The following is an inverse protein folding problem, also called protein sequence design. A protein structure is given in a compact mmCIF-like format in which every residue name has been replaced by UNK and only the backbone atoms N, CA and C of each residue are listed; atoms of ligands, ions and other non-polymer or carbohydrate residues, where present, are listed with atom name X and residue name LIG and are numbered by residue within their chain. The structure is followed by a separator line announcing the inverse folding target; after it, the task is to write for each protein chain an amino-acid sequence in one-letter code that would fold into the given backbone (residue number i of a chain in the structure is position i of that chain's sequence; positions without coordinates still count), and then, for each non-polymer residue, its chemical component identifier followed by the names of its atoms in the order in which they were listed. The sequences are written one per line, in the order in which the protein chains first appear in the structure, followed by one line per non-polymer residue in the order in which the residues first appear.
data_IF_381036148643
#
_entry.id   IF_381036148643
#
_cell.length_a   1.000
_cell.length_b   1.000
_cell.length_c   1.000
_cell.angle_alpha   90.00
_cell.angle_beta   90.00
_cell.angle_gamma   90.00
#
_symmetry.space_group_name_H-M   'P 1'
#
loop_
_entity.id
_entity.type
_entity.pdbx_description
1 polymer ?
#
# COMPACT_ATOMS: atom_id res chain seq x y z
N UNK A 1 -72.54 -9.33 -47.83
CA UNK A 1 -71.46 -8.08 -47.27
C UNK A 1 -70.56 -8.93 -47.08
N UNK A 2 -69.53 -9.68 -47.41
CA UNK A 2 -68.36 -10.77 -46.67
C UNK A 2 -67.17 -10.17 -47.50
N UNK A 3 -66.31 -9.69 -47.01
CA UNK A 3 -65.28 -8.96 -47.24
C UNK A 3 -64.51 -8.86 -45.98
N UNK A 4 -64.07 -9.24 -44.82
CA UNK A 4 -63.46 -9.24 -43.88
C UNK A 4 -62.48 -10.06 -43.05
N UNK A 5 -61.84 -11.25 -44.39
CA UNK A 5 -61.30 -12.20 -43.58
C UNK A 5 -59.90 -12.22 -44.04
N UNK A 6 -59.39 -11.48 -45.30
CA UNK A 6 -58.27 -11.73 -46.01
C UNK A 6 -57.00 -10.74 -45.33
N UNK A 7 -57.00 -9.79 -44.36
CA UNK A 7 -56.44 -8.70 -43.65
C UNK A 7 -55.62 -9.34 -42.60
N UNK A 8 -56.20 -10.35 -41.97
CA UNK A 8 -55.24 -10.93 -40.83
C UNK A 8 -53.88 -11.61 -41.31
N UNK A 9 -54.36 -12.61 -42.14
CA UNK A 9 -52.90 -13.25 -42.60
C UNK A 9 -51.43 -12.50 -43.34
N UNK A 10 -51.99 -11.55 -44.02
CA UNK A 10 -51.03 -10.91 -44.55
C UNK A 10 -50.19 -9.82 -44.05
N UNK A 11 -50.68 -9.63 -42.19
CA UNK A 11 -50.23 -8.53 -41.66
C UNK A 11 -49.17 -9.29 -40.39
N UNK A 12 -49.58 -10.75 -40.69
CA UNK A 12 -48.83 -11.81 -39.60
C UNK A 12 -47.59 -12.22 -40.32
N UNK A 13 -47.62 -11.96 -41.79
CA UNK A 13 -46.15 -12.59 -42.82
C UNK A 13 -45.46 -10.98 -42.16
N UNK A 14 -46.28 -9.89 -42.38
CA UNK A 14 -45.30 -8.70 -42.66
C UNK A 14 -44.57 -8.49 -41.66
N UNK A 15 -44.97 -9.02 -40.15
CA UNK A 15 -44.20 -8.98 -39.03
C UNK A 15 -43.31 -9.90 -38.53
N UNK A 16 -43.79 -11.30 -39.22
CA UNK A 16 -42.57 -12.11 -38.96
C UNK A 16 -41.29 -11.80 -40.21
N UNK A 17 -41.40 -11.26 -41.32
CA UNK A 17 -40.23 -11.10 -42.20
C UNK A 17 -39.03 -9.60 -41.25
N UNK A 18 -39.78 -9.43 -40.16
CA UNK A 18 -38.64 -7.58 -39.78
C UNK A 18 -37.88 -8.43 -38.99
N UNK A 19 -37.09 -9.64 -39.21
CA UNK A 19 -35.73 -10.04 -37.82
C UNK A 19 -34.88 -9.01 -38.25
N UNK A 20 -34.65 -7.60 -38.76
CA UNK A 20 -33.67 -6.68 -38.85
C UNK A 20 -33.71 -5.63 -37.62
N UNK A 21 -32.67 -5.91 -37.01
CA UNK A 21 -32.33 -4.92 -36.46
C UNK A 21 -32.84 -3.75 -35.86
N UNK A 22 -33.52 -4.24 -34.86
CA UNK A 22 -34.34 -2.74 -34.39
C UNK A 22 -32.85 -1.23 -33.68
N UNK A 23 -32.59 -0.87 -34.58
CA UNK A 23 -32.11 0.31 -33.91
C UNK A 23 -32.40 1.86 -34.36
N UNK A 24 -33.51 2.02 -35.52
CA UNK A 24 -33.84 2.85 -35.98
C UNK A 24 -35.30 3.46 -36.68
N UNK A 25 -36.02 2.78 -35.89
CA UNK A 25 -37.73 3.62 -36.78
C UNK A 25 -38.64 4.43 -35.71
N UNK A 26 -38.83 5.38 -35.98
CA UNK A 26 -40.14 6.20 -35.71
C UNK A 26 -41.23 5.44 -35.81
N UNK A 27 -41.62 5.39 -34.32
CA UNK A 27 -43.31 4.50 -34.73
C UNK A 27 -44.07 5.59 -34.63
N UNK A 28 -45.08 4.79 -35.73
CA UNK A 28 -46.09 5.51 -36.15
C UNK A 28 -47.40 5.97 -34.31
N UNK A 29 -48.07 7.31 -34.42
CA UNK A 29 -48.38 7.45 -33.35
C UNK A 29 -49.70 7.06 -33.19
N UNK A 30 -50.69 6.44 -34.00
CA UNK A 30 -51.99 5.74 -33.65
C UNK A 30 -51.47 4.61 -33.34
N UNK A 31 -50.95 3.75 -33.01
CA UNK A 31 -51.05 2.30 -32.77
C UNK A 31 -50.43 2.10 -31.46
N UNK A 32 -50.58 3.34 -30.18
CA UNK A 32 -50.35 3.34 -28.84
C UNK A 32 -51.22 2.90 -28.18
N UNK A 33 -52.20 3.42 -28.97
CA UNK A 33 -53.61 3.61 -27.55
C UNK A 33 -54.29 2.25 -27.46
N UNK A 34 -54.07 1.19 -28.39
CA UNK A 34 -54.72 -0.26 -28.23
C UNK A 34 -53.74 -1.24 -27.93
N UNK A 35 -52.38 -1.35 -27.46
CA UNK A 35 -51.12 -2.28 -26.94
C UNK A 35 -51.49 -1.77 -25.49
N UNK A 36 -52.04 -2.25 -24.77
CA UNK A 36 -52.26 -2.33 -23.15
C UNK A 36 -50.31 -2.39 -22.94
N UNK A 37 -49.90 -1.77 -21.98
CA UNK A 37 -48.26 -1.37 -21.26
C UNK A 37 -47.76 -2.53 -21.42
N UNK A 38 -47.02 -3.29 -22.25
CA UNK A 38 -46.01 -4.12 -22.08
C UNK A 38 -45.00 -3.88 -21.35
N UNK A 39 -44.88 -4.03 -20.19
CA UNK A 39 -43.68 -3.90 -19.22
C UNK A 39 -42.44 -4.52 -20.01
N UNK A 40 -41.32 -3.40 -21.09
CA UNK A 40 -40.61 -4.06 -21.66
C UNK A 40 -39.30 -3.07 -20.89
N UNK A 41 -38.67 -4.57 -20.35
CA UNK A 41 -37.40 -4.38 -19.42
C UNK A 41 -36.44 -3.50 -20.24
N UNK A 42 -36.16 -2.49 -19.88
CA UNK A 42 -34.98 -1.39 -20.81
C UNK A 42 -33.30 -1.70 -19.78
N UNK A 43 -32.52 -1.57 -21.11
CA UNK A 43 -31.56 -1.62 -20.57
C UNK A 43 -30.80 -0.80 -20.75
N UNK A 44 -30.02 -0.45 -19.60
CA UNK A 44 -29.10 0.73 -19.04
C UNK A 44 -27.80 0.62 -18.54
N UNK A 45 -27.09 1.41 -19.20
CA UNK A 45 -25.67 1.50 -18.01
C UNK A 45 -25.31 1.67 -16.84
N UNK A 46 -25.03 1.03 -15.84
CA UNK A 46 -25.11 2.21 -14.80
C UNK A 46 -23.75 2.42 -14.44
N UNK A 47 -23.87 4.16 -13.76
CA UNK A 47 -22.79 4.83 -14.03
C UNK A 47 -22.15 4.80 -12.18
N UNK A 48 -22.61 4.53 -11.21
CA UNK A 48 -22.46 4.19 -9.66
C UNK A 48 -22.94 2.80 -9.30
N UNK A 49 -22.35 1.97 -8.47
CA UNK A 49 -22.70 0.68 -7.27
C UNK A 49 -23.83 1.02 -6.98
N UNK A 50 -24.79 -0.18 -7.34
CA UNK A 50 -25.90 0.07 -6.41
C UNK A 50 -26.10 -1.41 -5.70
N UNK A 51 -26.13 -1.86 -4.70
CA UNK A 51 -26.29 -2.65 -3.96
C UNK A 51 -27.21 -4.16 -4.42
N UNK A 52 -28.40 -3.88 -5.23
CA UNK A 52 -29.53 -4.48 -5.82
C UNK A 52 -28.75 -4.67 -7.38
N UNK A 53 -28.20 -3.54 -8.26
CA UNK A 53 -28.47 -4.07 -9.20
C UNK A 53 -27.26 -4.22 -9.59
N UNK A 54 -26.14 -3.56 -9.17
CA UNK A 54 -24.82 -4.21 -10.31
C UNK A 54 -23.47 -3.14 -9.86
N UNK A 55 -22.30 -3.46 -9.98
CA UNK A 55 -21.49 -2.50 -10.11
C UNK A 55 -21.63 -0.94 -11.36
N UNK A 56 -20.99 -0.42 -10.89
CA UNK A 56 -20.40 1.18 -12.43
C UNK A 56 -19.94 0.48 -13.46
N UNK A 57 -20.25 0.73 -14.56
CA UNK A 57 -19.98 0.28 -15.63
C UNK A 57 -20.58 -0.76 -16.29
N UNK A 58 -22.04 -1.44 -15.55
CA UNK A 58 -22.70 -2.99 -15.73
C UNK A 58 -23.62 -2.57 -16.71
N UNK A 59 -24.57 -2.91 -17.71
CA UNK A 59 -25.46 -3.09 -18.10
C UNK A 59 -26.29 -3.77 -17.77
N UNK A 60 -27.17 -3.69 -16.82
CA UNK A 60 -28.65 -4.16 -16.51
C UNK A 60 -29.37 -3.64 -17.27
N UNK A 61 -30.54 -5.09 -16.87
CA UNK A 61 -32.13 -5.07 -17.41
C UNK A 61 -32.82 -4.60 -16.62
N UNK A 62 -33.75 -3.05 -16.30
CA UNK A 62 -34.16 -2.37 -15.47
C UNK A 62 -35.87 -2.78 -16.02
N UNK A 63 -37.00 -1.74 -15.39
CA UNK A 63 -38.05 -1.55 -15.83
C UNK A 63 -37.85 0.22 -15.93
N UNK A 64 -38.82 0.28 -17.00
CA UNK A 64 -38.54 1.70 -17.88
C UNK A 64 -38.96 2.53 -16.92
N UNK A 65 -40.00 2.57 -16.24
CA UNK A 65 -40.47 3.54 -14.97
C UNK A 65 -39.42 3.79 -13.81
N UNK A 66 -38.74 2.72 -13.16
CA UNK A 66 -37.80 2.90 -12.52
C UNK A 66 -36.31 3.49 -12.53
N UNK A 67 -36.16 3.55 -14.04
CA UNK A 67 -35.22 4.23 -14.78
C UNK A 67 -35.32 5.61 -15.22
N UNK A 68 -36.84 5.88 -15.30
CA UNK A 68 -37.26 7.05 -15.47
C UNK A 68 -37.48 7.68 -14.46
N UNK A 69 -37.86 7.44 -13.06
CA UNK A 69 -38.46 8.57 -12.15
C UNK A 69 -37.33 7.95 -10.62
N UNK A 70 -36.16 7.31 -11.00
CA UNK A 70 -35.17 7.29 -9.75
C UNK A 70 -33.99 7.00 -10.82
N UNK A 71 -33.59 6.39 -11.23
CA UNK A 71 -32.07 5.85 -12.18
C UNK A 71 -31.37 7.84 -12.74
N UNK A 72 -32.70 7.81 -13.83
CA UNK A 72 -31.86 9.57 -14.85
C UNK A 72 -32.21 10.31 -13.65
N UNK A 73 -33.13 11.04 -12.32
CA UNK A 73 -32.87 12.21 -12.32
C UNK A 73 -31.75 11.98 -11.59
N UNK A 74 -31.23 10.98 -10.52
CA UNK A 74 -30.36 10.97 -9.94
C UNK A 74 -28.86 10.93 -10.43
N UNK A 75 -28.42 10.68 -12.16
CA UNK A 75 -27.90 10.32 -13.15
C UNK A 75 -27.04 9.22 -12.48
N UNK A 76 -27.28 8.12 -11.72
CA UNK A 76 -27.10 6.44 -11.49
C UNK A 76 -27.63 5.72 -12.63
N UNK A 77 -27.85 5.85 -13.71
CA UNK A 77 -28.02 5.38 -14.68
C UNK A 77 -28.14 6.01 -16.18
N UNK A 78 -27.50 5.46 -16.97
CA UNK A 78 -27.64 6.08 -18.88
C UNK A 78 -28.47 4.71 -19.80
N UNK A 79 -28.88 5.73 -20.38
CA UNK A 79 -29.48 4.36 -21.84
C UNK A 79 -28.59 3.44 -21.84
N UNK A 80 -28.32 2.70 -22.49
CA UNK A 80 -27.47 1.28 -23.11
C UNK A 80 -27.39 2.04 -24.89
N UNK A 81 -27.34 3.53 -24.84
CA UNK A 81 -27.01 3.99 -26.54
C UNK A 81 -25.48 4.07 -26.50
N UNK A 82 -24.95 3.73 -27.99
CA UNK A 82 -23.43 3.36 -28.24
C UNK A 82 -22.60 4.70 -27.74
N UNK A 83 -23.21 6.06 -27.79
CA UNK A 83 -22.38 7.20 -27.76
C UNK A 83 -22.28 7.33 -25.87
N UNK A 84 -23.14 6.21 -25.39
CA UNK A 84 -22.97 6.74 -24.01
C UNK A 84 -22.28 5.33 -23.21
N UNK A 85 -22.03 4.00 -24.04
CA UNK A 85 -21.16 3.19 -23.51
C UNK A 85 -19.80 3.47 -24.24
N UNK A 86 -19.66 4.42 -24.75
CA UNK A 86 -18.23 4.57 -25.45
C UNK A 86 -17.79 5.56 -24.12
N UNK A 87 -18.71 6.47 -23.73
CA UNK A 87 -18.12 7.95 -22.69
C UNK A 87 -18.18 7.20 -21.58
N UNK A 88 -18.74 6.21 -21.00
CA UNK A 88 -18.28 5.45 -19.99
C UNK A 88 -17.13 4.41 -19.91
N UNK A 89 -16.76 4.14 -20.92
CA UNK A 89 -15.39 3.21 -21.20
C UNK A 89 -14.23 4.32 -21.09
N UNK A 90 -14.43 5.19 -21.77
CA UNK A 90 -13.29 5.81 -21.29
C UNK A 90 -13.12 6.65 -20.47
N UNK A 91 -13.91 7.23 -19.36
CA UNK A 91 -14.51 7.35 -18.49
C UNK A 91 -13.55 6.52 -17.12
N UNK A 92 -13.83 5.13 -17.81
CA UNK A 92 -13.52 3.94 -16.86
C UNK A 92 -11.95 3.91 -16.87
N UNK A 93 -11.44 4.20 -18.25
CA UNK A 93 -9.95 4.37 -18.59
C UNK A 93 -9.00 5.22 -17.57
N UNK A 94 -9.97 6.20 -17.75
CA UNK A 94 -8.98 7.25 -16.74
C UNK A 94 -9.10 7.59 -15.22
N UNK A 95 -9.59 6.94 -14.44
CA UNK A 95 -10.73 6.96 -13.17
C UNK A 95 -9.46 5.50 -12.78
N UNK A 96 -8.93 4.22 -13.46
CA UNK A 96 -9.16 2.44 -13.19
C UNK A 96 -7.58 2.80 -12.60
N UNK A 97 -6.86 3.47 -13.21
CA UNK A 97 -5.17 3.74 -12.69
C UNK A 97 -5.35 3.82 -11.34
N UNK A 98 -6.51 4.09 -10.25
CA UNK A 98 -6.18 4.30 -9.12
C UNK A 98 -6.63 2.98 -8.14
N UNK A 99 -7.36 2.16 -8.95
CA UNK A 99 -7.70 0.91 -7.54
C UNK A 99 -6.61 -0.05 -7.70
N UNK A 100 -6.16 -0.05 -8.59
CA UNK A 100 -4.81 -0.89 -8.70
C UNK A 100 -3.96 -1.13 -7.48
N UNK A 101 -3.59 0.59 -7.38
CA UNK A 101 -3.12 1.25 -6.06
C UNK A 101 -3.65 0.74 -5.05
N UNK A 102 -4.62 0.90 -4.22
CA UNK A 102 -5.18 0.11 -3.24
C UNK A 102 -5.39 -0.85 -3.37
N UNK A 103 -5.27 -2.02 -3.95
CA UNK A 103 -5.54 -3.38 -3.79
C UNK A 103 -4.09 -4.12 -3.52
N UNK A 104 -3.16 -3.18 -2.93
CA UNK A 104 -2.34 -3.68 -2.47
C UNK A 104 -1.95 -4.14 -1.00
N UNK A 105 -3.24 -4.35 0.01
CA UNK A 105 -3.55 -4.10 0.78
C UNK A 105 -4.49 -5.43 1.32
N UNK A 106 -4.33 -6.73 1.01
CA UNK A 106 -4.88 -7.20 1.31
C UNK A 106 -3.59 -8.54 1.42
N UNK A 107 -2.66 -8.29 1.37
CA UNK A 107 -1.38 -9.61 2.22
C UNK A 107 -2.28 -10.18 2.90
N UNK A 108 -2.34 -11.41 3.26
CA UNK A 108 -3.34 -12.15 3.74
C UNK A 108 -2.77 -11.87 5.09
N UNK A 109 -3.61 -12.14 6.63
CA UNK A 109 -3.09 -12.19 7.89
C UNK A 109 -1.89 -12.71 7.89
N UNK A 110 -2.14 -14.01 7.15
CA UNK A 110 -0.80 -15.28 7.34
C UNK A 110 0.89 -14.96 6.63
N UNK A 111 0.35 -13.88 5.52
CA UNK A 111 1.33 -13.22 4.92
C UNK A 111 2.17 -12.42 5.93
N UNK A 112 1.00 -11.36 6.70
CA UNK A 112 1.76 -10.08 7.63
C UNK A 112 2.52 -10.79 8.44
N UNK A 113 1.91 -11.66 9.03
CA UNK A 113 2.06 -12.48 10.65
C UNK A 113 3.49 -13.47 9.96
N UNK A 114 3.98 -13.91 8.90
CA UNK A 114 5.53 -14.41 8.65
C UNK A 114 6.47 -13.18 8.30
N UNK A 115 5.96 -11.96 7.81
CA UNK A 115 6.83 -10.80 7.54
C UNK A 115 7.13 -10.06 8.90
N UNK A 116 6.27 -10.39 9.91
CA UNK A 116 6.81 -9.90 11.19
C UNK A 116 7.70 -10.73 12.33
N UNK A 117 7.40 -12.46 12.09
CA UNK A 117 8.21 -13.25 12.05
C UNK A 117 9.62 -13.12 12.15
N UNK A 118 9.97 -12.93 10.68
CA UNK A 118 11.28 -13.05 9.79
C UNK A 118 11.85 -11.61 10.30
N UNK A 119 10.45 -10.26 10.51
CA UNK A 119 12.03 -9.41 11.28
C UNK A 119 12.42 -9.31 12.73
N UNK A 120 11.33 -10.00 13.24
CA UNK A 120 11.71 -10.44 14.98
C UNK A 120 12.39 -11.35 14.82
N UNK A 121 12.97 -12.29 13.91
CA UNK A 121 14.28 -12.87 13.99
C UNK A 121 15.71 -12.54 13.26
N UNK A 122 15.23 -11.61 12.99
CA UNK A 122 16.54 -10.73 12.32
C UNK A 122 16.81 -9.94 13.40
N UNK A 123 16.10 -9.38 14.76
CA UNK A 123 16.30 -8.32 15.61
C UNK A 123 16.84 -9.57 17.02
N UNK A 124 16.68 -10.61 17.25
CA UNK A 124 17.09 -11.85 18.01
C UNK A 124 18.41 -12.33 17.67
N UNK A 125 19.13 -11.97 16.17
CA UNK A 125 20.36 -13.05 15.76
C UNK A 125 20.87 -12.03 15.88
N UNK A 126 20.63 -10.47 15.09
CA UNK A 126 21.74 -9.57 14.82
C UNK A 126 22.15 -8.47 16.32
N UNK A 127 23.24 -7.81 16.51
CA UNK A 127 23.43 -6.65 17.36
C UNK A 127 23.86 -5.57 16.45
N UNK A 128 23.16 -3.96 17.03
CA UNK A 128 23.32 -3.42 16.30
C UNK A 128 24.54 -2.66 16.60
N UNK A 129 25.59 -1.97 15.85
CA UNK A 129 26.77 -1.49 15.43
C UNK A 129 26.65 -0.07 15.57
N UNK A 130 26.76 0.43 16.45
CA UNK A 130 27.09 2.10 16.30
C UNK A 130 28.34 2.72 16.38
N UNK A 131 28.89 3.59 15.29
CA UNK A 131 30.30 3.97 15.27
C UNK A 131 29.92 5.45 15.90
N UNK A 132 30.48 6.47 17.13
CA UNK A 132 30.32 6.98 17.54
C UNK A 132 31.76 8.33 17.72
N UNK A 133 32.35 9.41 17.63
CA UNK A 133 33.01 10.58 18.17
C UNK A 133 33.00 10.17 19.83
N UNK A 134 34.02 10.50 20.41
CA UNK A 134 34.43 11.11 21.82
C UNK A 134 34.31 12.38 21.92
N UNK A 135 33.89 12.93 23.00
CA UNK A 135 34.08 14.42 23.78
C UNK A 135 35.48 14.57 23.50
N UNK A 136 36.16 15.06 22.81
CA UNK A 136 37.61 15.75 23.44
C UNK A 136 37.96 16.19 24.30
N UNK A 137 36.98 17.07 24.69
CA UNK A 137 36.94 18.64 25.89
C UNK A 137 36.82 17.24 26.84
N UNK A 138 35.24 16.76 27.31
CA UNK A 138 35.51 15.91 28.10
C UNK A 138 36.74 14.87 28.54
N UNK A 139 37.32 14.10 27.69
CA UNK A 139 38.02 13.22 27.35
C UNK A 139 39.47 13.54 28.55
N UNK A 140 39.81 15.37 27.62
CA UNK A 140 40.89 15.85 28.26
C UNK A 140 41.11 16.27 30.03
N UNK A 141 39.51 16.71 30.04
CA UNK A 141 39.77 16.85 31.44
C UNK A 141 39.37 15.84 32.40
N UNK A 142 39.59 14.76 32.07
CA UNK A 142 39.23 13.40 33.00
C UNK A 142 40.34 13.50 33.97
N UNK A 143 39.96 13.10 35.37
CA UNK A 143 40.73 13.21 36.32
C UNK A 143 41.00 12.35 36.61
N UNK A 144 40.54 10.73 36.37
CA UNK A 144 41.06 9.62 36.60
C UNK A 144 40.64 8.94 34.76
N UNK A 145 41.54 7.77 34.59
CA UNK A 145 41.68 7.12 33.41
C UNK A 145 40.22 6.30 33.39
N UNK A 146 39.52 6.00 34.96
CA UNK A 146 38.36 4.93 34.87
C UNK A 146 37.49 5.45 34.73
N UNK A 147 36.95 7.27 34.29
CA UNK A 147 36.23 7.97 34.00
C UNK A 147 35.08 7.38 32.73
N UNK A 148 33.90 6.88 32.61
CA UNK A 148 33.08 6.58 31.56
C UNK A 148 33.34 7.76 30.26
N UNK A 149 33.64 7.27 29.24
CA UNK A 149 33.97 8.28 28.32
C UNK A 149 32.93 8.42 27.70
N UNK A 150 32.26 9.87 27.32
CA UNK A 150 31.43 10.31 27.13
C UNK A 150 31.20 10.28 25.36
N UNK A 151 30.05 10.55 25.15
CA UNK A 151 30.11 10.43 23.89
C UNK A 151 29.51 11.70 23.22
N UNK A 152 30.15 12.61 22.11
CA UNK A 152 30.06 13.72 21.54
C UNK A 152 28.29 14.31 21.04
N UNK A 153 27.77 13.17 20.72
CA UNK A 153 26.29 12.95 20.26
C UNK A 153 25.85 12.61 21.16
N UNK A 154 25.12 12.78 21.80
CA UNK A 154 24.08 11.07 23.00
C UNK A 154 23.50 10.76 21.43
N UNK A 155 22.93 9.16 21.71
CA UNK A 155 22.42 8.50 21.03
C UNK A 155 20.43 8.83 21.43
N UNK A 156 19.88 9.45 20.70
CA UNK A 156 18.69 9.42 20.89
C UNK A 156 17.34 8.46 20.31
N UNK A 157 16.51 8.23 20.43
CA UNK A 157 15.69 7.30 19.93
C UNK A 157 15.38 7.48 18.39
N UNK A 158 15.41 8.09 18.08
CA UNK A 158 15.60 8.29 16.58
C UNK A 158 16.70 8.09 15.75
N UNK A 159 18.07 7.96 15.98
CA UNK A 159 19.14 7.38 15.87
C UNK A 159 19.32 6.02 15.69
N UNK A 160 18.43 5.08 16.94
CA UNK A 160 18.00 4.02 16.90
C UNK A 160 17.57 3.45 16.07
N UNK A 161 16.26 4.49 15.41
CA UNK A 161 15.71 3.85 14.55
C UNK A 161 16.05 3.71 13.28
N UNK A 162 16.72 5.28 12.95
CA UNK A 162 17.54 4.96 12.03
C UNK A 162 18.62 3.14 11.58
N UNK A 163 19.00 3.72 12.37
CA UNK A 163 20.15 2.53 12.58
C UNK A 163 19.71 1.02 12.49
N UNK A 164 18.31 0.52 13.41
CA UNK A 164 17.75 -0.26 13.21
C UNK A 164 17.52 -0.47 11.67
N UNK A 165 16.94 0.31 11.26
CA UNK A 165 16.51 0.64 9.16
C UNK A 165 17.38 0.03 8.52
N UNK A 166 18.65 0.74 8.75
CA UNK A 166 19.82 0.66 8.29
C UNK A 166 20.86 -0.65 8.02
N UNK A 167 20.93 -1.09 9.19
CA UNK A 167 21.49 -2.68 9.84
C UNK A 167 20.85 -3.67 9.38
N UNK A 168 19.63 -3.80 9.78
CA UNK A 168 18.64 -4.90 9.48
C UNK A 168 17.19 -4.85 9.22
N UNK A 169 17.08 -3.66 8.84
CA UNK A 169 16.10 -3.33 7.20
C UNK A 169 15.10 -3.78 7.91
N UNK A 170 14.54 -3.68 9.19
CA UNK A 170 13.40 -3.44 9.40
C UNK A 170 13.03 -2.20 10.38
N UNK A 171 11.86 -1.71 10.18
CA UNK A 171 11.18 -0.16 10.12
C UNK A 171 10.80 -0.50 11.86
N UNK A 172 10.90 0.39 12.67
CA UNK A 172 10.57 0.06 13.64
C UNK A 172 9.69 2.24 14.20
N UNK A 173 9.16 1.93 15.03
CA UNK A 173 8.37 3.22 15.46
C UNK A 173 9.02 3.52 16.59
N UNK A 174 9.50 4.54 17.27
CA UNK A 174 10.04 5.14 18.39
C UNK A 174 9.57 5.48 19.31
N UNK A 175 8.12 4.95 19.67
CA UNK A 175 7.78 4.82 20.52
C UNK A 175 7.63 3.00 20.95
N UNK A 176 8.10 2.55 20.50
CA UNK A 176 8.47 0.44 20.85
C UNK A 176 9.56 0.43 21.37
N UNK A 177 10.09 1.78 21.00
CA UNK A 177 11.83 1.69 22.15
C UNK A 177 11.56 2.34 23.39
N UNK A 178 11.62 1.50 24.37
CA UNK A 178 11.76 1.48 25.74
C UNK A 178 13.33 2.59 26.11
N UNK A 179 13.42 4.11 25.70
CA UNK A 179 14.71 4.58 26.53
C UNK A 179 13.92 5.71 27.23
N UNK A 180 14.63 5.94 28.26
CA UNK A 180 14.09 7.50 28.81
C UNK A 180 15.10 8.11 29.41
N UNK A 181 16.13 8.21 29.32
CA UNK A 181 17.42 8.89 29.46
C UNK A 181 18.57 8.40 27.63
N UNK A 182 18.64 9.52 26.75
CA UNK A 182 19.52 9.14 25.49
C UNK A 182 21.12 8.59 26.56
N UNK A 183 20.96 7.76 25.37
CA UNK A 183 23.15 6.77 25.85
C UNK A 183 23.93 7.69 25.60
N UNK A 184 24.74 8.01 26.28
CA UNK A 184 25.90 8.69 26.56
C UNK A 184 27.04 8.54 26.71
N UNK A 185 27.08 6.96 26.47
CA UNK A 185 28.86 6.37 27.29
C UNK A 185 28.71 5.22 26.07
N UNK A 186 29.84 5.15 25.42
CA UNK A 186 30.27 3.94 24.76
C UNK A 186 30.42 2.47 25.57
N UNK A 187 29.90 1.61 24.88
CA UNK A 187 29.47 0.42 25.66
C UNK A 187 28.40 -0.69 24.97
N UNK A 188 28.16 -1.80 25.82
CA UNK A 188 27.08 -2.51 25.54
C UNK A 188 25.98 -2.23 26.24
N UNK A 189 24.93 -1.71 25.31
CA UNK A 189 23.29 -1.90 26.20
C UNK A 189 22.48 -2.74 25.39
N UNK A 190 21.42 -2.96 26.74
CA UNK A 190 20.27 -3.51 26.42
C UNK A 190 19.33 -2.75 26.11
N UNK A 191 18.62 -2.52 25.57
CA UNK A 191 17.09 -1.41 25.06
C UNK A 191 16.42 -2.08 24.51
N UNK A 192 15.01 -2.14 25.88
CA UNK A 192 13.85 -3.12 25.50
C UNK A 192 12.90 -2.50 24.59
N UNK A 193 12.49 -3.12 24.02
CA UNK A 193 11.55 -2.98 22.98
C UNK A 193 10.22 -2.97 23.27
N UNK A 194 9.03 -2.74 23.12
CA UNK A 194 7.41 -2.66 23.24
C UNK A 194 6.76 -3.20 22.10
N UNK A 195 6.97 -4.22 22.08
CA UNK A 195 5.88 -5.09 20.15
C UNK A 195 5.01 -5.27 20.93
N UNK A 196 4.36 -5.28 19.66
CA UNK A 196 2.34 -5.91 19.98
C UNK A 196 2.21 -7.30 20.16
N UNK A 197 1.12 -7.26 20.94
CA UNK A 197 1.61 -9.67 21.30
C UNK A 197 1.46 -10.19 20.14
N UNK A 198 1.10 -10.02 18.82
CA UNK A 198 1.06 -10.64 17.51
C UNK A 198 2.12 -11.45 17.57
N UNK A 199 3.55 -11.09 17.82
CA UNK A 199 5.10 -11.35 17.55
C UNK A 199 5.16 -12.25 18.96
N UNK A 200 5.58 -13.39 18.43
CA UNK A 200 5.51 -14.41 19.20
C UNK A 200 7.35 -14.09 19.93
N UNK A 201 7.74 -14.11 21.47
CA UNK A 201 8.95 -13.90 22.18
C UNK A 201 9.32 -15.19 22.03
N UNK A 202 10.95 -14.26 21.75
CA UNK A 202 11.91 -15.94 21.73
C UNK A 202 12.17 -16.23 22.70
N UNK A 203 12.49 -17.78 22.98
CA UNK A 203 12.78 -18.75 23.73
C UNK A 203 13.76 -18.35 25.22
N UNK A 204 13.18 -17.99 26.34
CA UNK A 204 13.57 -17.54 27.26
C UNK A 204 13.81 -16.31 27.70
N UNK A 205 13.22 -15.27 27.07
CA UNK A 205 13.18 -13.91 27.83
C UNK A 205 12.08 -13.15 28.07
N UNK A 206 11.83 -12.45 29.08
CA UNK A 206 10.77 -12.18 29.16
C UNK A 206 10.18 -10.81 28.80
N UNK A 207 10.91 -10.17 27.96
CA UNK A 207 10.77 -8.92 27.36
C UNK A 207 11.64 -8.49 25.82
N UNK A 208 11.39 -8.75 24.69
CA UNK A 208 12.56 -8.54 23.39
C UNK A 208 13.10 -7.25 24.10
N UNK A 209 14.81 -7.11 23.85
CA UNK A 209 15.82 -6.64 23.80
C UNK A 209 16.65 -6.33 22.59
N UNK A 210 17.08 -5.40 22.24
CA UNK A 210 17.52 -4.80 21.11
C UNK A 210 19.21 -4.64 21.74
N UNK A 211 19.84 -5.60 21.28
CA UNK A 211 21.36 -5.49 22.08
C UNK A 211 22.18 -4.49 20.99
N UNK A 212 22.54 -3.28 21.55
CA UNK A 212 22.97 -1.96 20.85
C UNK A 212 24.71 -2.08 21.63
N UNK A 213 25.26 -2.14 20.62
CA UNK A 213 27.37 -1.75 20.38
C UNK A 213 27.76 -0.69 20.71
N UNK A 214 28.13 0.59 21.03
CA UNK A 214 28.61 1.76 20.98
C UNK A 214 30.04 1.69 20.79
N UNK A 215 30.46 1.85 19.71
CA UNK A 215 31.98 1.49 19.13
C UNK A 215 32.73 3.31 18.99
N UNK A 216 33.70 3.13 19.44
CA UNK A 216 34.52 4.42 19.17
C UNK A 216 34.50 4.56 17.83
N UNK A 217 34.52 5.62 16.83
CA UNK A 217 34.43 6.12 15.56
C UNK A 217 36.21 6.35 15.46
N UNK A 218 37.30 5.82 14.56
CA UNK A 218 38.50 6.01 14.52
C UNK A 218 38.25 7.60 13.58
N UNK A 219 39.23 8.37 14.06
CA UNK A 219 39.57 9.94 13.20
C UNK A 219 39.85 9.77 12.25
N UNK A 220 40.28 8.87 11.53
CA UNK A 220 40.58 9.18 10.03
C UNK A 220 39.54 8.85 9.20
N UNK A 221 37.99 8.46 9.77
CA UNK A 221 37.08 7.93 8.30
C UNK A 221 36.12 9.60 8.98
N UNK A 222 36.57 10.68 9.49
CA UNK A 222 36.24 12.03 9.15
C UNK A 222 36.66 13.03 7.88
N UNK A 223 37.52 12.39 7.45
CA UNK A 223 38.08 12.81 5.68
C UNK A 223 36.90 13.02 4.64
N UNK A 224 35.83 11.76 4.82
CA UNK A 224 35.17 11.06 3.87
C UNK A 224 33.57 11.56 3.79
N UNK A 225 33.20 12.59 5.21
CA UNK A 225 31.86 12.52 5.52
C UNK A 225 31.96 14.45 5.14
N UNK A 226 32.74 14.73 4.76
CA UNK A 226 32.65 16.41 4.47
C UNK A 226 33.01 16.21 2.90
N UNK A 227 31.72 17.16 2.10
CA UNK A 227 31.96 17.25 0.49
C UNK A 227 31.45 16.15 0.05
N UNK A 228 29.98 16.85 -0.78
CA UNK A 228 29.48 16.20 -2.11
C UNK A 228 30.22 15.70 -2.77
N UNK A 229 30.56 14.42 -2.94
CA UNK A 229 31.28 13.66 -4.00
C UNK A 229 31.60 12.23 -4.05
N UNK A 230 30.77 11.57 -4.82
CA UNK A 230 31.09 9.91 -4.29
C UNK A 230 32.57 9.64 -4.21
N UNK A 231 33.16 9.44 -3.50
CA UNK A 231 34.62 9.16 -4.01
C UNK A 231 34.78 7.03 -2.99
N UNK A 232 34.51 6.66 -4.15
CA UNK A 232 34.87 5.18 -3.91
C UNK A 232 36.16 4.92 -2.96
N UNK A 233 36.15 4.30 -1.73
CA UNK A 233 37.42 4.52 -0.98
C UNK A 233 37.60 2.80 -1.54
N UNK A 234 38.97 2.79 -2.69
CA UNK A 234 39.57 1.69 -2.96
C UNK A 234 40.30 0.83 -1.60
N UNK A 235 39.96 -0.27 -1.39
CA UNK A 235 40.27 -0.57 0.06
C UNK A 235 42.32 -0.20 0.09
N UNK A 236 42.95 0.26 0.78
CA UNK A 236 44.54 -0.06 0.56
C UNK A 236 44.93 0.36 2.06
N UNK A 237 45.82 -0.48 2.81
CA UNK A 237 46.48 -1.17 3.52
C UNK A 237 46.27 0.22 4.99
N UNK A 238 46.56 0.13 6.08
CA UNK A 238 47.74 -0.69 6.31
C UNK A 238 47.81 -0.75 7.94
N UNK A 239 48.05 -2.24 8.98
CA UNK A 239 48.80 -2.20 9.96
C UNK A 239 48.86 -3.77 10.05
N UNK A 240 49.44 -4.83 10.54
CA UNK A 240 51.02 -4.50 11.12
C UNK A 240 51.25 -5.41 11.86
N UNK A 241 52.60 -6.30 11.74
CA UNK A 241 53.10 -7.11 11.85
C UNK A 241 53.00 -7.70 13.11
N UNK A 242 52.48 -9.39 13.32
CA UNK A 242 52.83 -9.81 15.20
C UNK A 242 53.37 -10.92 14.93
N UNK A 243 54.45 -10.39 14.94
CA UNK A 243 56.07 -10.69 15.54
C UNK A 243 55.72 -11.94 16.59
N UNK A 244 55.66 -13.16 16.42
CA UNK A 244 55.65 -14.63 17.08
C UNK A 244 57.05 -14.55 17.08
N UNK A 245 57.55 -14.87 18.27
CA UNK A 245 59.35 -15.82 18.51
C UNK A 245 58.84 -16.95 18.64
N UNK A 246 59.07 -17.44 18.12
CA UNK A 246 59.36 -18.79 18.91
C UNK A 246 60.74 -19.55 19.58
N UNK A 247 61.04 -19.30 20.48
CA UNK A 247 61.82 -19.88 21.42
C UNK A 247 60.77 -21.40 21.81
#
# INVERSE_FOLDING_TARGET
MAYMHYGRNALRQIVKDVNVHNHDRLMPPLLYAGQGVRYRKLEVILTTSIDKLGKSGETVKVAAGYFRNHLMPKLLAVPNIDKYAYLIREQRKIYQPVEQEFQVVKKTDKDMTKEYEKAANRLVNSRLVLRRLIDAAKFRTRATKDDPVELRTPVTKDELVAEVARQLCVHIEPENIHLPTPLSTFGEFEVPLRLPKSIPLPDGKVHWTLQVKIREEPSSFQLAKRDNGILLISNVFFFGELLISNV
#
